data_IF_127734250322
#
_entry.id   IF_127734250322
#
_cell.length_a   1.000
_cell.length_b   1.000
_cell.length_c   1.000
_cell.angle_alpha   90.00
_cell.angle_beta   90.00
_cell.angle_gamma   90.00
#
_symmetry.space_group_name_H-M   'P 1'
#
loop_
_entity.id
_entity.type
_entity.pdbx_description
1 polymer ?
#
# COMPACT_ATOMS: atom_id res chain seq x y z
N UNK A 1 30.53 -0.81 8.41
CA UNK A 1 30.67 -1.56 9.85
C UNK A 1 29.45 -2.83 9.53
N UNK A 2 28.72 -2.75 9.26
CA UNK A 2 27.78 -4.11 9.34
C UNK A 2 28.20 -5.44 9.05
N UNK A 3 28.62 -5.24 7.33
CA UNK A 3 28.78 -6.17 6.91
C UNK A 3 30.07 -7.00 7.25
N UNK A 4 31.25 -5.85 8.21
CA UNK A 4 32.24 -6.75 8.87
C UNK A 4 31.69 -7.55 9.74
N UNK A 5 31.00 -6.69 10.48
CA UNK A 5 30.13 -7.72 12.09
C UNK A 5 29.52 -8.96 11.39
N UNK A 6 28.68 -9.19 10.30
CA UNK A 6 28.26 -10.27 9.49
C UNK A 6 29.38 -11.22 9.46
N UNK A 7 30.32 -11.04 8.74
CA UNK A 7 31.42 -11.49 8.29
C UNK A 7 32.50 -12.44 9.66
N UNK A 8 32.71 -11.59 10.90
CA UNK A 8 33.01 -11.91 11.91
C UNK A 8 32.27 -12.70 12.96
N UNK A 9 31.08 -13.22 12.01
CA UNK A 9 30.36 -14.20 13.09
C UNK A 9 29.20 -13.51 14.01
N UNK A 10 29.30 -12.05 14.13
CA UNK A 10 28.16 -11.41 15.11
C UNK A 10 26.59 -11.54 14.49
N UNK A 11 26.46 -11.82 13.67
CA UNK A 11 24.60 -12.09 13.67
C UNK A 11 23.67 -12.10 14.42
N UNK A 12 23.96 -14.03 14.57
CA UNK A 12 23.31 -14.05 16.25
C UNK A 12 23.28 -13.61 17.37
N UNK A 13 24.39 -13.02 17.30
CA UNK A 13 24.19 -11.56 19.23
C UNK A 13 23.42 -10.55 18.80
N UNK A 14 23.54 -10.67 17.19
CA UNK A 14 22.99 -9.21 17.29
C UNK A 14 21.03 -9.72 16.74
N UNK A 15 20.71 -10.72 16.74
CA UNK A 15 19.33 -11.34 16.93
C UNK A 15 18.84 -11.28 15.33
N UNK A 16 20.10 -11.27 14.47
CA UNK A 16 19.84 -11.50 12.48
C UNK A 16 19.65 -13.30 12.61
N UNK A 17 19.10 -13.61 11.17
CA UNK A 17 19.16 -15.06 11.08
C UNK A 17 20.49 -15.71 10.76
N UNK A 18 20.39 -16.92 10.82
CA UNK A 18 21.77 -17.26 10.22
C UNK A 18 21.86 -16.82 8.87
N UNK A 19 20.91 -17.20 7.87
CA UNK A 19 20.84 -16.91 6.47
C UNK A 19 20.17 -15.67 6.40
N UNK A 20 21.69 -14.56 5.76
CA UNK A 20 21.41 -13.26 5.72
C UNK A 20 20.97 -12.91 4.36
N UNK A 21 20.08 -11.95 3.78
CA UNK A 21 20.21 -11.41 1.69
C UNK A 21 21.23 -10.74 2.30
N UNK A 22 22.57 -10.71 2.05
CA UNK A 22 23.59 -9.91 2.10
C UNK A 22 24.12 -9.40 1.02
N UNK A 23 23.77 -9.80 -0.28
CA UNK A 23 23.62 -9.45 -1.54
C UNK A 23 22.90 -7.86 -1.88
N UNK A 24 21.18 -8.48 -1.13
CA UNK A 24 20.26 -7.38 -0.97
C UNK A 24 20.76 -5.98 -0.37
N UNK A 25 21.12 -6.72 0.59
CA UNK A 25 21.57 -5.23 1.85
C UNK A 25 22.89 -4.62 1.01
N UNK A 26 24.01 -5.32 0.50
CA UNK A 26 25.00 -4.02 -0.34
C UNK A 26 24.32 -3.63 -1.28
N UNK A 27 23.28 -3.99 -2.48
CA UNK A 27 22.65 -3.17 -3.07
C UNK A 27 21.87 -2.08 -2.61
N UNK A 28 21.28 -2.56 -1.08
CA UNK A 28 20.40 -1.08 -0.07
C UNK A 28 20.99 -0.30 0.24
N UNK A 29 22.32 -0.47 0.86
CA UNK A 29 23.10 0.34 1.23
C UNK A 29 23.88 1.58 0.40
N UNK A 30 24.01 1.15 -1.06
CA UNK A 30 24.32 1.85 -2.19
C UNK A 30 23.54 2.47 -2.77
N UNK A 31 22.01 2.71 -2.28
CA UNK A 31 21.23 3.79 -2.93
C UNK A 31 21.30 5.36 -3.07
N UNK A 32 20.87 5.50 -3.64
CA UNK A 32 21.68 7.00 -3.90
C UNK A 32 20.85 8.23 -2.67
N UNK A 33 19.47 7.83 -2.44
CA UNK A 33 18.60 8.70 -1.65
C UNK A 33 18.88 7.90 -0.06
N UNK A 34 19.02 8.90 1.06
CA UNK A 34 19.15 8.38 2.59
C UNK A 34 17.90 7.88 2.68
N UNK A 35 18.33 6.46 3.13
CA UNK A 35 16.52 6.11 3.41
C UNK A 35 16.88 5.58 5.40
N UNK A 36 15.58 4.90 5.78
CA UNK A 36 15.59 5.09 7.30
C UNK A 36 16.61 3.55 7.69
N UNK A 37 17.14 3.17 8.71
CA UNK A 37 18.09 2.56 8.79
C UNK A 37 17.57 1.15 8.84
N UNK A 38 15.87 0.88 9.33
CA UNK A 38 15.05 -0.09 9.32
C UNK A 38 14.43 -0.51 7.99
N UNK A 39 15.15 0.27 6.49
CA UNK A 39 14.75 0.08 5.26
C UNK A 39 16.29 -0.72 4.61
N UNK A 40 17.26 -0.30 4.95
CA UNK A 40 18.27 -1.22 5.23
C UNK A 40 18.84 -2.65 6.24
N UNK A 41 17.75 -2.29 7.11
CA UNK A 41 17.93 -4.22 7.56
C UNK A 41 17.08 -5.25 7.34
N UNK A 42 15.82 -4.18 6.44
CA UNK A 42 14.44 -5.10 6.22
C UNK A 42 15.36 -6.12 4.65
N UNK A 43 16.27 -5.53 4.02
CA UNK A 43 17.35 -6.24 2.73
C UNK A 43 17.63 -7.25 3.19
N UNK A 44 18.35 -7.44 4.54
CA UNK A 44 19.03 -8.46 5.62
C UNK A 44 18.17 -9.83 5.28
N UNK A 45 16.92 -9.32 5.29
CA UNK A 45 15.95 -10.46 6.32
C UNK A 45 14.98 -10.97 4.96
N UNK A 46 14.97 -12.43 4.78
CA UNK A 46 13.99 -13.38 3.63
C UNK A 46 12.48 -12.88 3.76
N UNK A 47 12.26 -13.06 5.18
CA UNK A 47 10.54 -13.41 5.31
C UNK A 47 10.29 -11.93 6.43
N UNK A 48 8.35 -12.00 7.05
CA UNK A 48 8.46 -11.26 7.83
C UNK A 48 8.70 -11.91 9.41
N UNK A 49 8.49 -13.66 8.98
CA UNK A 49 9.06 -14.20 10.40
C UNK A 49 10.03 -14.08 10.83
N UNK A 50 11.48 -14.19 10.32
CA UNK A 50 12.57 -13.39 10.44
C UNK A 50 12.58 -11.84 11.01
N UNK A 51 11.83 -11.38 10.45
CA UNK A 51 11.51 -9.71 11.10
C UNK A 51 10.97 -9.25 12.77
N UNK A 52 9.86 -10.46 12.72
CA UNK A 52 9.12 -10.60 14.12
C UNK A 52 10.46 -11.02 14.83
N UNK A 53 11.21 -12.22 14.18
CA UNK A 53 12.03 -13.00 15.31
C UNK A 53 13.18 -11.59 15.95
N UNK A 54 13.62 -11.02 14.87
CA UNK A 54 14.95 -9.97 14.72
C UNK A 54 14.20 -8.82 15.53
N UNK A 55 12.82 -8.54 16.14
CA UNK A 55 12.10 -8.00 16.94
C UNK A 55 12.32 -8.25 17.79
N UNK A 56 11.42 -9.39 18.22
CA UNK A 56 11.83 -10.00 19.65
C UNK A 56 13.27 -9.77 20.64
N UNK A 57 14.72 -9.73 19.58
CA UNK A 57 15.45 -9.54 20.22
C UNK A 57 15.80 -8.39 20.53
N UNK A 58 15.51 -7.71 19.41
CA UNK A 58 16.12 -6.38 19.62
C UNK A 58 14.76 -5.28 20.20
N UNK A 59 13.72 -5.46 19.83
CA UNK A 59 12.65 -4.66 20.95
C UNK A 59 12.76 -3.26 20.11
N UNK A 60 12.59 -3.60 18.82
CA UNK A 60 12.53 -2.51 18.02
C UNK A 60 10.93 -1.61 18.45
N UNK A 61 10.56 0.12 18.05
CA UNK A 61 9.36 0.56 18.57
C UNK A 61 8.66 -0.09 17.60
N UNK A 62 7.35 0.28 17.70
CA UNK A 62 6.36 -0.30 16.58
C UNK A 62 6.12 -0.10 15.77
N UNK A 63 6.75 1.40 15.14
CA UNK A 63 6.90 1.95 13.73
C UNK A 63 7.98 1.08 13.07
N UNK A 64 8.84 0.68 13.39
CA UNK A 64 10.46 0.44 13.23
C UNK A 64 10.21 -1.45 12.92
N UNK A 65 9.14 -1.85 13.44
CA UNK A 65 8.72 -2.90 13.50
C UNK A 65 7.57 -3.19 11.90
N UNK A 66 6.84 -2.38 12.27
CA UNK A 66 5.64 -2.37 11.08
C UNK A 66 6.11 -2.24 9.42
N UNK A 67 7.06 -1.21 9.73
CA UNK A 67 7.57 -0.19 8.48
C UNK A 67 8.63 -1.43 7.96
N UNK A 68 9.57 -2.20 8.59
CA UNK A 68 10.40 -3.75 8.40
C UNK A 68 9.41 -4.91 7.57
N UNK A 69 8.40 -4.30 8.14
CA UNK A 69 7.33 -5.74 7.63
C UNK A 69 6.77 -5.17 6.41
N UNK A 70 6.42 -3.68 5.99
CA UNK A 70 5.60 -3.74 5.19
C UNK A 70 6.65 -3.75 3.82
N UNK A 71 8.09 -3.18 4.30
CA UNK A 71 9.32 -3.36 2.81
C UNK A 71 9.25 -4.66 2.90
N UNK A 72 9.45 -5.90 3.62
CA UNK A 72 9.11 -7.68 3.16
C UNK A 72 8.06 -7.92 2.50
N UNK A 73 7.40 -7.10 2.47
CA UNK A 73 6.19 -7.38 1.70
C UNK A 73 5.83 -6.84 0.36
N UNK A 74 6.32 -6.08 0.43
CA UNK A 74 6.35 -4.94 -1.14
C UNK A 74 7.26 -4.86 -1.50
N UNK A 75 8.76 -4.91 -1.48
CA UNK A 75 9.75 -5.11 -2.08
C UNK A 75 9.69 -5.42 -3.64
N UNK A 76 9.60 -6.32 -3.59
CA UNK A 76 9.25 -7.16 -4.99
C UNK A 76 7.62 -6.99 -5.66
N UNK A 77 7.15 -6.38 -4.91
CA UNK A 77 5.75 -5.75 -5.66
C UNK A 77 6.00 -4.82 -7.31
N UNK A 78 5.97 -5.57 -8.48
CA UNK A 78 5.39 -4.69 -9.89
C UNK A 78 4.60 -4.22 -10.42
N UNK A 79 4.48 -2.89 -10.83
CA UNK A 79 3.55 -2.24 -11.81
C UNK A 79 3.55 -2.94 -12.87
N UNK A 80 2.43 -3.37 -13.67
CA UNK A 80 1.86 -3.76 -15.11
C UNK A 80 1.19 -2.64 -15.50
N UNK A 81 0.67 -1.46 -14.51
CA UNK A 81 0.14 -0.64 -15.03
C UNK A 81 1.19 0.37 -15.94
N UNK A 82 0.62 1.01 -17.27
CA UNK A 82 1.27 1.93 -17.51
C UNK A 82 1.27 3.31 -16.96
N UNK A 83 0.88 3.30 -15.85
CA UNK A 83 0.83 4.24 -14.75
C UNK A 83 1.76 4.06 -13.51
N UNK A 84 3.21 3.52 -13.65
CA UNK A 84 3.62 2.89 -12.45
C UNK A 84 3.26 3.25 -10.87
N UNK A 85 3.40 4.90 -10.93
CA UNK A 85 2.96 5.12 -9.47
C UNK A 85 1.63 4.82 -8.81
N UNK A 86 0.48 4.06 -9.85
CA UNK A 86 -0.87 3.59 -9.48
C UNK A 86 -0.81 2.50 -8.18
N UNK A 87 0.06 1.67 -8.68
CA UNK A 87 0.76 0.89 -7.14
C UNK A 87 0.85 1.44 -5.79
N UNK A 88 1.44 2.44 -6.14
CA UNK A 88 1.89 3.05 -4.94
C UNK A 88 0.39 4.05 -4.16
N UNK A 89 -0.29 4.98 -4.82
CA UNK A 89 -1.37 5.15 -4.70
C UNK A 89 -2.34 4.53 -3.99
N UNK A 90 -2.49 3.17 -4.83
CA UNK A 90 -3.15 1.94 -4.27
C UNK A 90 -3.05 1.43 -2.81
N UNK A 91 -1.83 1.49 -2.47
CA UNK A 91 -1.19 1.31 -1.16
C UNK A 91 -1.70 2.14 -0.17
N UNK A 92 -1.73 3.45 -0.77
CA UNK A 92 -2.36 4.34 -0.02
C UNK A 92 -3.90 4.35 0.80
N UNK A 93 -4.59 4.14 -1.08
CA UNK A 93 -5.99 3.94 -0.79
C UNK A 93 -6.84 3.18 0.16
N UNK A 94 -6.37 1.71 -0.13
CA UNK A 94 -6.55 1.03 0.46
C UNK A 94 -5.44 0.15 2.18
N UNK A 95 -4.52 1.08 2.69
CA UNK A 95 -4.24 1.44 4.00
C UNK A 95 -5.22 1.50 5.21
N UNK A 96 -4.75 0.36 5.84
CA UNK A 96 -6.05 0.68 7.16
C UNK A 96 -5.05 1.87 8.18
N UNK A 97 -3.85 1.94 7.78
CA UNK A 97 -3.03 3.17 8.49
C UNK A 97 -3.40 4.54 8.45
N UNK A 98 -3.10 5.65 8.96
CA UNK A 98 -3.15 6.70 9.04
C UNK A 98 -2.29 7.60 8.03
N UNK A 99 -2.68 8.02 6.96
CA UNK A 99 -2.34 8.47 5.39
C UNK A 99 -1.05 9.07 5.69
N UNK A 100 -0.88 9.66 6.55
CA UNK A 100 0.88 10.08 6.66
C UNK A 100 2.07 9.51 7.23
N UNK A 101 1.49 8.15 7.80
CA UNK A 101 2.35 7.31 8.16
C UNK A 101 2.41 6.56 7.22
N UNK A 102 1.29 5.99 6.04
CA UNK A 102 1.48 5.09 5.10
C UNK A 102 2.30 5.65 3.78
N UNK A 103 2.07 6.96 3.37
CA UNK A 103 3.29 7.64 2.67
C UNK A 103 4.77 7.69 3.27
N UNK A 104 4.73 7.78 4.75
CA UNK A 104 6.21 7.24 4.59
C UNK A 104 6.81 6.12 4.74
N UNK A 105 5.89 5.08 4.97
CA UNK A 105 6.41 3.50 4.57
C UNK A 105 6.22 3.37 3.23
N UNK A 106 5.77 4.34 1.80
CA UNK A 106 5.69 4.39 0.97
C UNK A 106 7.26 4.74 0.35
N UNK A 107 7.17 5.75 0.43
CA UNK A 107 8.83 6.79 0.42
C UNK A 107 9.66 5.79 0.73
N UNK A 108 10.03 5.02 2.03
CA UNK A 108 10.87 4.14 2.12
C UNK A 108 10.90 2.89 1.23
N UNK A 109 9.71 2.66 0.64
CA UNK A 109 9.66 1.42 -0.55
C UNK A 109 10.03 2.04 -1.84
N UNK A 110 10.23 2.97 -2.36
CA UNK A 110 10.58 3.81 -3.40
C UNK A 110 11.92 4.09 -3.23
N UNK A 111 12.48 4.59 -1.88
CA UNK A 111 14.14 4.36 -1.93
C UNK A 111 14.79 3.73 -2.04
N UNK A 112 14.12 2.35 -1.04
CA UNK A 112 14.69 0.94 -1.14
C UNK A 112 14.61 0.36 -3.13
N UNK A 113 13.63 0.69 -3.49
CA UNK A 113 13.47 0.26 -4.82
C UNK A 113 14.45 0.91 -5.69
N UNK A 114 15.07 2.41 -5.41
CA UNK A 114 15.83 3.15 -5.86
C UNK A 114 14.87 3.99 -7.38
N UNK A 115 13.07 4.38 -6.90
CA UNK A 115 12.81 4.79 -7.84
C UNK A 115 12.58 6.24 -8.04
N UNK A 116 13.67 7.06 -7.83
CA UNK A 116 13.98 8.47 -7.32
C UNK A 116 12.85 9.34 -7.79
N UNK A 117 12.33 8.93 -9.49
CA UNK A 117 11.79 9.57 -10.54
C UNK A 117 10.02 9.71 -9.89
N UNK A 118 9.85 8.43 -9.16
CA UNK A 118 8.41 8.34 -8.74
C UNK A 118 8.20 8.85 -7.07
N UNK A 119 9.27 9.28 -6.40
CA UNK A 119 9.24 9.73 -5.30
C UNK A 119 8.77 11.19 -5.13
N UNK A 120 9.47 12.02 -6.11
CA UNK A 120 8.78 13.02 -6.48
C UNK A 120 7.59 12.97 -6.44
N UNK A 121 6.82 12.29 -7.98
CA UNK A 121 5.42 12.38 -8.25
C UNK A 121 4.76 11.99 -6.90
N UNK A 122 5.20 10.58 -6.30
CA UNK A 122 4.14 10.72 -4.92
C UNK A 122 4.12 11.53 -4.04
N UNK A 123 5.23 12.47 -3.62
CA UNK A 123 5.02 13.60 -2.86
C UNK A 123 4.39 14.77 -2.98
N UNK A 124 4.11 14.78 -4.21
CA UNK A 124 3.23 16.11 -5.02
C UNK A 124 1.77 15.28 -4.84
N UNK A 125 1.80 14.38 -5.17
CA UNK A 125 0.07 13.48 -5.33
C UNK A 125 -0.55 14.06 -3.81
N UNK A 126 -1.39 14.03 -4.02
CA UNK A 126 -2.79 14.14 -2.91
C UNK A 126 -3.51 13.20 -2.77
N UNK A 127 -4.21 12.41 -1.90
CA UNK A 127 -5.34 11.61 -2.41
C UNK A 127 -6.56 12.06 -2.19
N UNK A 128 -7.23 12.18 -3.67
CA UNK A 128 -8.61 13.15 -3.61
C UNK A 128 -9.39 11.94 -2.12
N UNK A 129 -10.51 12.24 -1.77
CA UNK A 129 -11.44 12.31 -0.69
C UNK A 129 -12.46 11.22 -2.22
N UNK A 130 -12.33 10.04 -1.71
CA UNK A 130 -13.58 9.03 -2.78
C UNK A 130 -14.71 9.53 -2.65
N UNK A 131 -15.39 9.73 -4.07
CA UNK A 131 -16.79 10.44 -4.12
C UNK A 131 -17.87 9.71 -3.33
N UNK A 132 -17.88 8.71 -3.16
CA UNK A 132 -18.97 8.11 -2.96
C UNK A 132 -18.98 7.49 -1.44
N UNK A 133 -20.14 7.79 -0.58
CA UNK A 133 -20.14 6.87 0.73
C UNK A 133 -21.27 6.00 0.65
N UNK A 134 -21.24 5.27 1.78
CA UNK A 134 -22.18 3.61 2.33
C UNK A 134 -23.59 3.99 2.56
N UNK A 135 -24.46 5.65 2.30
CA UNK A 135 -25.30 5.67 2.32
C UNK A 135 -25.76 6.17 0.77
N UNK A 136 -25.28 6.61 -0.60
CA UNK A 136 -25.75 6.73 -1.40
C UNK A 136 -25.22 5.18 -2.06
N UNK A 137 -24.73 4.03 -1.80
CA UNK A 137 -24.38 3.05 -2.80
C UNK A 137 -25.88 2.16 -2.14
N UNK A 138 -26.31 2.42 -0.57
CA UNK A 138 -28.04 1.55 -0.20
C UNK A 138 -28.67 1.89 -0.57
N UNK A 139 -28.85 3.44 -1.69
CA UNK A 139 -30.45 3.88 -2.70
C UNK A 139 -29.89 3.14 -3.82
N UNK A 140 -28.65 2.20 -3.86
CA UNK A 140 -28.23 1.49 -5.33
C UNK A 140 -28.87 0.01 -5.42
N UNK A 141 -29.42 -0.06 -3.94
CA UNK A 141 -29.91 -2.09 -3.52
C UNK A 141 -29.82 -1.95 -2.31
N UNK A 142 -30.55 -3.09 -1.71
CA UNK A 142 -30.54 -3.88 -0.35
C UNK A 142 -29.09 -4.44 0.30
N UNK A 143 -28.19 -3.52 -0.12
CA UNK A 143 -26.55 -3.73 0.21
C UNK A 143 -26.71 -3.46 2.06
N UNK A 144 -26.73 -4.51 2.73
CA UNK A 144 -26.21 -4.18 3.87
C UNK A 144 -24.54 -5.28 4.70
N UNK A 145 -24.15 -4.83 5.78
CA UNK A 145 -22.84 -5.49 6.45
C UNK A 145 -21.70 -5.36 5.23
N UNK A 146 -21.68 -6.74 5.27
CA UNK A 146 -20.24 -7.07 4.44
C UNK A 146 -20.46 -6.68 2.78
N UNK A 147 -21.94 -6.80 2.34
CA UNK A 147 -21.93 -6.85 1.06
C UNK A 147 -21.57 -4.62 0.75
N UNK A 148 -22.26 -4.17 1.47
CA UNK A 148 -21.41 -2.80 1.71
C UNK A 148 -19.90 -2.26 1.30
N UNK A 149 -19.78 -3.06 2.32
CA UNK A 149 -18.01 -3.20 2.24
C UNK A 149 -17.09 -3.25 0.82
N UNK A 150 -17.61 -4.76 0.26
CA UNK A 150 -17.43 -5.00 -0.72
C UNK A 150 -17.91 -4.48 -2.15
N UNK A 151 -19.12 -3.90 -2.13
CA UNK A 151 -19.02 -2.95 -3.06
C UNK A 151 -18.33 -1.70 -2.89
N UNK A 152 -17.86 -0.98 -1.78
CA UNK A 152 -17.37 0.17 -2.18
C UNK A 152 -15.59 -0.12 -2.22
N UNK A 153 -15.08 -1.42 -2.01
CA UNK A 153 -14.17 -2.06 -2.12
C UNK A 153 -13.54 -1.67 -3.69
N UNK A 154 -14.37 -2.31 -4.14
CA UNK A 154 -14.85 -2.74 -5.85
C UNK A 154 -14.58 -0.96 -6.45
N UNK A 155 -15.71 -0.49 -6.50
CA UNK A 155 -16.22 0.98 -6.91
C UNK A 155 -14.70 1.98 -6.73
N UNK A 156 -13.83 1.47 -5.35
CA UNK A 156 -12.58 2.59 -5.26
C UNK A 156 -11.70 1.63 -6.15
N UNK A 157 -11.51 0.33 -6.50
CA UNK A 157 -10.34 0.09 -7.18
C UNK A 157 -11.31 0.51 -8.59
N UNK A 158 -12.11 0.16 -9.57
CA UNK A 158 -12.53 1.27 -10.64
C UNK A 158 -12.20 2.45 -10.58
N UNK A 159 -12.28 3.47 -9.34
CA UNK A 159 -11.81 4.51 -9.42
C UNK A 159 -10.87 5.00 -9.95
N UNK A 160 -10.04 4.50 -9.09
CA UNK A 160 -8.48 4.17 -8.82
C UNK A 160 -7.63 3.79 -10.55
N UNK A 161 -8.47 3.12 -11.26
CA UNK A 161 -7.94 2.74 -12.08
C UNK A 161 -8.11 3.68 -13.53
N UNK A 162 -9.35 4.31 -13.02
CA UNK A 162 -9.35 5.98 -13.85
C UNK A 162 -8.89 6.92 -13.54
N UNK A 163 -7.41 7.02 -13.12
CA UNK A 163 -6.65 7.89 -12.39
C UNK A 163 -7.60 8.76 -11.08
N UNK A 164 -8.25 8.23 -10.53
CA UNK A 164 -8.99 9.05 -9.29
C UNK A 164 -9.86 10.69 -10.19
N UNK A 165 -10.29 10.34 -11.28
CA UNK A 165 -10.57 11.56 -12.19
C UNK A 165 -12.14 11.44 -11.82
N UNK A 166 -12.92 10.43 -11.76
CA UNK A 166 -13.93 10.20 -12.34
C UNK A 166 -14.89 11.07 -10.60
N UNK A 167 -16.08 11.80 -11.45
CA UNK A 167 -16.73 12.34 -10.57
C UNK A 167 -17.77 11.40 -9.99
N UNK A 168 -18.76 11.76 -8.63
CA UNK A 168 -19.51 11.01 -7.89
C UNK A 168 -20.44 10.42 -9.48
N UNK A 169 -20.98 11.61 -9.66
CA UNK A 169 -21.81 11.29 -11.52
C UNK A 169 -21.79 10.76 -12.29
N UNK A 170 -20.43 10.73 -12.27
CA UNK A 170 -19.95 9.06 -13.39
C UNK A 170 -20.00 7.99 -12.72
N UNK A 171 -19.19 7.60 -11.57
CA UNK A 171 -19.19 6.80 -10.56
C UNK A 171 -20.47 6.18 -10.49
N UNK A 172 -21.21 7.29 -10.14
CA UNK A 172 -23.21 6.55 -9.96
C UNK A 172 -23.51 5.59 -11.28
N UNK A 173 -23.03 5.67 -12.13
CA UNK A 173 -23.53 5.09 -13.06
C UNK A 173 -23.23 3.57 -13.75
N UNK A 174 -21.32 3.81 -12.98
CA UNK A 174 -20.81 2.36 -13.34
C UNK A 174 -21.41 1.66 -12.07
N UNK A 175 -21.74 1.83 -11.02
CA UNK A 175 -22.60 1.59 -9.82
C UNK A 175 -23.56 0.05 -9.86
N UNK A 176 -24.44 -0.02 -10.95
CA UNK A 176 -25.21 -1.34 -11.06
C UNK A 176 -24.34 -1.78 -12.23
N UNK A 177 -23.62 -2.01 -12.69
CA UNK A 177 -22.85 -3.08 -13.16
C UNK A 177 -21.91 -3.44 -12.49
N UNK A 178 -20.82 -2.75 -11.79
CA UNK A 178 -20.34 -3.34 -10.43
C UNK A 178 -20.79 -4.13 -9.47
N UNK A 179 -22.11 -3.86 -8.96
CA UNK A 179 -23.14 -4.79 -8.52
C UNK A 179 -23.28 -6.07 -8.85
N UNK A 180 -23.64 -5.66 -10.28
CA UNK A 180 -23.70 -7.27 -10.88
C UNK A 180 -23.06 -7.85 -11.07
N UNK A 181 -21.68 -7.84 -10.80
CA UNK A 181 -20.14 -8.22 -11.44
C UNK A 181 -19.78 -9.20 -9.97
N UNK A 182 -20.48 -8.74 -9.14
CA UNK A 182 -20.28 -8.87 -7.55
C UNK A 182 -21.48 -9.98 -7.28
N UNK A 183 -22.07 -10.11 -8.24
CA UNK A 183 -23.59 -11.20 -8.18
C UNK A 183 -24.28 -10.23 -7.27
N UNK A 184 -24.50 -9.11 -6.79
CA UNK A 184 -25.56 -8.67 -6.23
C UNK A 184 -26.84 -7.47 -7.25
N UNK A 185 -28.12 -7.51 -6.58
CA UNK A 185 -28.97 -7.24 -7.27
C UNK A 185 -29.08 -5.87 -7.69
N UNK A 186 -28.81 -4.45 -8.55
CA UNK A 186 -28.83 -3.42 -8.29
C UNK A 186 -30.60 -2.78 -8.15
N UNK A 187 -31.03 -2.00 -7.87
CA UNK A 187 -32.08 -1.19 -7.96
C UNK A 187 -31.47 -0.21 -8.33
N UNK A 188 -32.13 0.87 -9.65
CA UNK A 188 -31.73 2.23 -9.52
C UNK A 188 -33.04 2.68 -8.96
N UNK A 189 -32.44 3.75 -7.87
CA UNK A 189 -33.08 4.77 -7.27
C UNK A 189 -33.89 5.75 -8.07
N UNK A 190 -34.68 6.24 -7.67
CA UNK A 190 -35.96 6.78 -7.74
C UNK A 190 -35.31 8.28 -8.24
N UNK A 191 -35.20 8.33 -9.70
CA UNK A 191 -34.66 9.67 -10.17
C UNK A 191 -34.93 11.13 -9.40
N UNK A 192 -34.06 11.48 -9.47
CA UNK A 192 -34.75 12.58 -9.56
C UNK A 192 -34.63 13.15 -10.25
N UNK A 193 -36.24 13.60 -10.72
CA UNK A 193 -36.51 14.27 -11.28
C UNK A 193 -36.13 15.69 -11.63
N UNK A 194 -35.02 15.92 -12.85
CA UNK A 194 -35.18 17.04 -13.14
C UNK A 194 -36.37 17.52 -13.96
N UNK A 195 -36.92 18.55 -12.92
CA UNK A 195 -38.39 19.47 -13.43
C UNK A 195 -37.72 20.20 -14.41
N UNK A 196 -38.16 20.36 -15.75
CA UNK A 196 -38.55 21.22 -17.06
C UNK A 196 -38.75 22.64 -16.30
#
# INVERSE_FOLDING_TARGET
MTLKMIDVGLAPYMGLPDNLNVAEFNRVLNVSEECHPMTKIAALLHSEDEMLDFHKRVKLSAYERDLGIFIIQHRHSVSSDPHPLRLYQNLLLFSKLKANQMREYINELLRYKEKSDLIKDFQDWRLPPFPLNGNIVRQYGTVGGKDLGVVIQAMKQHWSSLDFKPTREELLKDLPKIMSELGLEPTVPPGKHTKD
#
